data_IF_261920446855
#
_entry.id   IF_261920446855
#
_cell.length_a   1.000
_cell.length_b   1.000
_cell.length_c   1.000
_cell.angle_alpha   90.00
_cell.angle_beta   90.00
_cell.angle_gamma   90.00
#
_symmetry.space_group_name_H-M   'P 1'
#
loop_
_entity.id
_entity.type
_entity.pdbx_description
1 polymer ?
#
# COMPACT_ATOMS: atom_id res chain seq x y z
N UNK A 1 -16.81 -7.09 -5.49
CA UNK A 1 -15.89 -8.03 -6.09
C UNK A 1 -15.28 -8.42 -5.21
N UNK A 2 -13.92 -9.05 -5.31
CA UNK A 2 -13.07 -9.21 -4.00
C UNK A 2 -12.30 -8.32 -4.40
N UNK A 3 -11.91 -7.34 -5.07
CA UNK A 3 -11.06 -6.07 -4.86
C UNK A 3 -11.98 -5.01 -3.74
N UNK A 4 -13.14 -4.84 -4.18
CA UNK A 4 -13.92 -3.96 -3.30
C UNK A 4 -13.83 -4.73 -1.43
N UNK A 5 -13.97 -5.80 -1.37
CA UNK A 5 -13.78 -6.03 -0.05
C UNK A 5 -12.18 -6.26 0.38
N UNK A 6 -10.96 -6.09 -0.57
CA UNK A 6 -9.71 -5.90 -0.24
C UNK A 6 -9.67 -4.19 0.31
N UNK A 7 -10.21 -3.56 -1.05
CA UNK A 7 -10.47 -2.20 -0.66
C UNK A 7 -10.50 -1.90 1.01
N UNK A 8 -11.92 -2.73 1.63
CA UNK A 8 -12.48 -2.36 2.50
C UNK A 8 -11.84 -2.43 3.79
N UNK A 9 -11.29 -3.49 3.57
CA UNK A 9 -10.25 -4.32 4.56
C UNK A 9 -9.04 -3.29 4.57
N UNK A 10 -8.22 -2.57 4.21
CA UNK A 10 -7.29 -1.92 3.48
C UNK A 10 -8.00 -0.35 4.45
N UNK A 11 -9.01 -0.23 4.29
CA UNK A 11 -9.87 0.82 4.22
C UNK A 11 -9.85 0.89 6.35
N UNK A 12 -9.87 -0.08 7.14
CA UNK A 12 -10.54 -0.40 8.17
C UNK A 12 -8.82 -0.95 8.67
N UNK A 13 -7.86 -1.17 7.99
CA UNK A 13 -6.33 -1.60 8.84
C UNK A 13 -5.77 0.15 8.16
N UNK A 14 -6.20 0.89 7.51
CA UNK A 14 -5.66 2.51 7.77
C UNK A 14 -6.34 2.94 8.85
N UNK A 15 -7.50 3.14 8.72
CA UNK A 15 -7.90 3.50 9.96
C UNK A 15 -7.46 3.48 11.84
N UNK A 16 -7.43 2.51 11.74
CA UNK A 16 -6.51 2.15 13.07
C UNK A 16 -5.32 2.11 13.51
N UNK A 17 -4.05 1.71 12.26
CA UNK A 17 -2.56 2.12 12.39
C UNK A 17 -1.87 2.03 10.71
N UNK A 18 -1.91 3.35 10.28
CA UNK A 18 -1.82 3.96 9.08
C UNK A 18 -0.11 3.24 8.67
N UNK A 19 1.13 3.17 9.64
CA UNK A 19 2.12 3.05 9.73
C UNK A 19 2.63 1.12 9.59
N UNK A 20 1.74 0.79 10.29
CA UNK A 20 1.40 -0.93 10.34
C UNK A 20 0.68 -1.44 8.94
N UNK A 21 -0.32 -0.92 8.77
CA UNK A 21 -0.93 -1.35 7.26
C UNK A 21 -0.09 -0.97 6.07
N UNK A 22 1.02 0.33 6.42
CA UNK A 22 2.10 -0.35 4.91
C UNK A 22 3.09 -0.87 4.74
N UNK A 23 3.29 -1.04 6.13
CA UNK A 23 4.17 -2.57 6.72
C UNK A 23 3.58 -3.93 5.86
N UNK A 24 2.25 -3.87 6.03
CA UNK A 24 1.46 -5.04 5.43
C UNK A 24 1.46 -5.00 4.37
N UNK A 25 1.45 -3.72 3.73
CA UNK A 25 1.40 -3.65 2.34
C UNK A 25 2.67 -4.25 1.46
N UNK A 26 4.19 -3.85 2.66
CA UNK A 26 5.08 -4.08 1.68
C UNK A 26 5.86 -5.57 1.76
N UNK A 27 4.98 -5.92 2.89
CA UNK A 27 5.65 -7.54 3.77
C UNK A 27 5.80 -8.89 2.39
N UNK A 28 6.26 -9.63 2.39
CA UNK A 28 6.90 -10.67 1.76
C UNK A 28 5.49 -11.87 2.34
N UNK A 29 4.83 -11.94 1.12
CA UNK A 29 4.11 -13.12 1.55
C UNK A 29 4.76 -14.54 1.07
N UNK A 30 5.22 -15.09 2.25
CA UNK A 30 5.35 -16.58 1.74
C UNK A 30 4.78 -17.36 0.63
N UNK A 31 3.75 -17.74 1.23
CA UNK A 31 2.56 -18.24 0.67
C UNK A 31 2.26 -17.77 -1.31
N UNK A 32 2.24 -16.47 -1.50
CA UNK A 32 2.58 -15.95 -2.57
C UNK A 32 3.74 -15.73 -3.35
N UNK A 33 4.77 -16.61 -3.18
CA UNK A 33 5.90 -16.49 -4.20
C UNK A 33 6.72 -15.56 -3.47
N UNK A 34 7.05 -15.34 -2.46
CA UNK A 34 7.30 -13.47 -2.09
C UNK A 34 6.92 -13.08 -2.31
N UNK A 35 6.05 -12.49 -3.26
CA UNK A 35 5.50 -11.63 -3.72
C UNK A 35 4.65 -10.23 -2.38
N UNK A 36 4.95 -9.51 -2.91
CA UNK A 36 4.05 -8.29 -1.29
C UNK A 36 2.83 -7.84 -1.87
N UNK A 37 1.72 -7.31 -1.26
CA UNK A 37 0.71 -7.21 -1.65
C UNK A 37 0.49 -6.30 -2.23
N UNK A 38 1.36 -5.03 -1.93
CA UNK A 38 0.72 -3.96 -3.28
C UNK A 38 1.44 -4.48 -4.96
N UNK A 39 2.28 -5.60 -5.01
CA UNK A 39 2.77 -6.18 -6.05
C UNK A 39 1.65 -7.05 -6.71
N UNK A 40 0.98 -7.69 -5.97
CA UNK A 40 0.09 -8.84 -6.32
C UNK A 40 -0.99 -7.98 -7.06
N UNK A 41 -1.57 -6.83 -6.26
CA UNK A 41 -2.04 -5.77 -6.59
C UNK A 41 -2.37 -4.89 -8.25
N UNK A 42 -1.02 -4.76 -8.23
CA UNK A 42 -0.53 -4.74 -9.46
C UNK A 42 -0.62 -5.22 -10.58
N UNK A 43 -0.14 -6.31 -10.43
CA UNK A 43 -0.66 -7.49 -11.22
C UNK A 43 -1.85 -8.18 -11.52
N UNK A 44 -2.71 -7.70 -10.53
CA UNK A 44 -3.94 -8.02 -10.65
C UNK A 44 -4.85 -7.00 -11.03
N UNK A 45 -4.35 -5.75 -11.79
CA UNK A 45 -5.14 -4.60 -12.06
C UNK A 45 -5.93 -4.04 -11.36
N UNK A 46 -5.81 -4.52 -10.39
CA UNK A 46 -6.45 -3.20 -8.99
C UNK A 46 -6.80 -2.30 -8.86
N UNK A 47 -6.65 -1.43 -9.66
CA UNK A 47 -6.82 -0.25 -10.04
C UNK A 47 -7.36 0.78 -8.81
N UNK A 48 -8.41 0.12 -8.41
CA UNK A 48 -9.72 0.89 -7.04
C UNK A 48 -8.58 0.25 -5.59
N UNK A 49 -8.20 -0.55 -5.27
CA UNK A 49 -7.57 -0.62 -4.36
C UNK A 49 -6.29 0.00 -4.16
N UNK A 50 -5.37 0.31 -5.44
CA UNK A 50 -3.89 1.12 -5.41
C UNK A 50 -4.39 2.52 -5.61
N UNK A 51 -5.78 2.65 -6.37
CA UNK A 51 -5.79 4.26 -5.69
C UNK A 51 -6.14 4.73 -4.40
N UNK A 52 -6.32 3.73 -3.24
CA UNK A 52 -6.20 3.95 -1.92
C UNK A 52 -5.66 5.10 -1.36
N UNK A 53 -6.15 5.51 -0.92
CA UNK A 53 -4.53 6.75 -0.03
C UNK A 53 -3.58 6.22 0.87
N UNK A 54 -3.59 5.00 1.58
CA UNK A 54 -2.10 3.73 1.73
C UNK A 54 -1.50 3.69 1.10
N UNK A 55 -1.95 3.26 -0.31
CA UNK A 55 -1.24 3.08 -1.24
C UNK A 55 -0.45 3.93 -2.08
N UNK A 56 -1.23 5.20 -2.23
CA UNK A 56 -0.67 6.42 -2.75
C UNK A 56 0.69 7.06 -1.38
N UNK A 57 0.20 7.29 -0.23
CA UNK A 57 1.41 7.33 0.29
C UNK A 57 2.40 6.60 0.72
N UNK A 58 2.33 5.32 0.64
CA UNK A 58 3.29 4.46 0.45
C UNK A 58 4.26 4.47 -1.07
N UNK A 59 4.03 4.64 -2.03
CA UNK A 59 4.34 5.15 -3.52
C UNK A 59 4.99 6.21 -3.16
N UNK A 60 4.50 6.97 -2.81
CA UNK A 60 4.71 8.45 -2.42
C UNK A 60 6.36 8.49 -1.56
N UNK A 61 6.36 7.61 -0.37
CA UNK A 61 7.53 7.05 0.62
C UNK A 61 8.40 6.53 -0.37
N UNK A 62 8.02 5.33 -1.19
CA UNK A 62 9.14 4.61 -1.61
C UNK A 62 9.74 5.60 -3.00
N UNK A 63 9.21 5.98 -3.57
CA UNK A 63 9.84 7.11 -4.23
C UNK A 63 10.31 8.17 -3.73
N UNK A 64 10.16 9.14 -2.31
CA UNK A 64 11.17 9.77 -1.93
C UNK A 64 12.45 9.22 -1.42
N UNK A 65 12.52 7.48 -1.36
CA UNK A 65 13.32 7.02 -0.61
C UNK A 65 13.80 7.54 0.51
N UNK A 66 14.87 7.86 1.17
CA UNK A 66 15.63 7.56 2.12
C UNK A 66 15.82 9.22 2.47
N UNK A 67 15.29 10.58 1.52
CA UNK A 67 14.82 11.51 1.39
C UNK A 67 13.94 12.20 2.60
N UNK A 68 14.02 13.16 3.36
CA UNK A 68 13.26 13.49 4.47
C UNK A 68 11.87 13.73 3.81
N UNK A 69 10.61 14.04 3.89
CA UNK A 69 9.53 14.73 3.20
C UNK A 69 9.68 15.90 3.78
N UNK A 70 10.49 16.23 4.29
CA UNK A 70 10.52 18.08 4.83
C UNK A 70 11.40 18.97 4.24
N UNK A 71 11.23 18.67 3.01
CA UNK A 71 12.31 19.65 2.23
C UNK A 71 11.21 19.74 0.81
N UNK A 72 9.65 19.42 0.69
CA UNK A 72 9.09 19.72 -1.06
C UNK A 72 8.42 20.91 -0.24
N UNK A 73 7.72 22.00 0.63
CA UNK A 73 7.22 22.94 0.26
C UNK A 73 8.02 24.16 0.65
N UNK A 74 9.08 24.93 -0.47
CA UNK A 74 9.52 26.09 -0.23
C UNK A 74 9.36 26.40 -2.44
#
# INVERSE_FOLDING_TARGET
TFEEKAEEVLDECYQEDRLRTQLLLCRKLEFYGGSSVIRLAARGRCIRFMAHPCCQDLLSGVWMGGLSPKYTWI
#
